data_IF_148713482439
#
_entry.id   IF_148713482439
#
_cell.length_a   1.000
_cell.length_b   1.000
_cell.length_c   1.000
_cell.angle_alpha   90.00
_cell.angle_beta   90.00
_cell.angle_gamma   90.00
#
_symmetry.space_group_name_H-M   'P 1'
#
loop_
_entity.id
_entity.type
_entity.pdbx_description
1 polymer ?
#
# COMPACT_ATOMS: atom_id res chain seq x y z
N UNK A 1 -15.97 -0.71 -17.17
CA UNK A 1 -15.30 0.56 -16.29
C UNK A 1 -15.89 1.42 -16.35
N UNK A 2 -17.05 2.27 -15.46
CA UNK A 2 -17.44 3.58 -15.61
C UNK A 2 -16.49 4.85 -15.24
N UNK A 3 -16.92 5.90 -15.59
CA UNK A 3 -16.13 6.88 -15.37
C UNK A 3 -16.02 7.08 -14.35
N UNK A 4 -17.19 6.90 -13.16
CA UNK A 4 -17.08 6.94 -11.51
C UNK A 4 -15.73 6.35 -11.30
N UNK A 5 -15.77 4.47 -11.46
CA UNK A 5 -14.97 4.17 -11.14
C UNK A 5 -13.51 4.31 -11.37
N UNK A 6 -13.36 5.12 -12.53
CA UNK A 6 -11.97 5.46 -13.14
C UNK A 6 -11.72 6.82 -12.25
N UNK A 7 -12.36 7.44 -12.24
CA UNK A 7 -12.43 8.75 -11.25
C UNK A 7 -11.78 8.31 -9.58
N UNK A 8 -12.62 7.18 -9.00
CA UNK A 8 -12.43 6.40 -7.83
C UNK A 8 -11.08 5.95 -7.83
N UNK A 9 -10.78 5.33 -8.74
CA UNK A 9 -8.78 4.46 -8.88
C UNK A 9 -7.95 5.63 -9.02
N UNK A 10 -8.04 6.63 -9.95
CA UNK A 10 -7.35 7.98 -9.76
C UNK A 10 -7.27 8.47 -8.66
N UNK A 11 -8.09 8.60 -7.13
CA UNK A 11 -8.13 9.35 -6.26
C UNK A 11 -7.08 8.30 -5.27
N UNK A 12 -7.31 7.45 -5.36
CA UNK A 12 -6.53 6.22 -4.83
C UNK A 12 -4.81 6.22 -5.19
N UNK A 13 -4.93 5.91 -6.67
CA UNK A 13 -3.96 6.58 -6.98
C UNK A 13 -2.84 8.30 -6.64
N UNK A 14 -3.58 9.04 -6.75
CA UNK A 14 -3.01 10.26 -5.98
C UNK A 14 -2.90 10.11 -4.87
N UNK A 15 -3.61 9.38 -3.87
CA UNK A 15 -2.95 9.48 -2.15
C UNK A 15 -2.18 8.52 -2.02
N UNK A 16 -1.20 7.15 -3.42
CA UNK A 16 -0.34 6.38 -3.42
C UNK A 16 0.65 7.40 -3.57
N UNK A 17 0.55 8.24 -4.63
CA UNK A 17 1.67 8.89 -4.67
C UNK A 17 2.34 10.41 -3.86
N UNK A 18 0.96 10.33 -3.07
CA UNK A 18 1.42 11.62 -2.21
C UNK A 18 2.57 10.30 -0.59
N UNK A 19 1.97 9.04 -0.97
CA UNK A 19 3.44 8.45 0.30
C UNK A 19 4.66 7.95 -0.18
N UNK A 20 4.54 8.30 -1.44
CA UNK A 20 5.76 8.36 -2.60
C UNK A 20 6.62 9.41 -2.61
N UNK A 21 5.67 10.74 -2.58
CA UNK A 21 6.61 11.77 -2.17
C UNK A 21 7.12 11.92 -1.14
N UNK A 22 6.59 11.43 -0.07
CA UNK A 22 6.98 11.49 1.40
C UNK A 22 8.52 10.69 1.66
N UNK A 23 8.22 8.98 1.25
CA UNK A 23 9.52 7.96 1.25
C UNK A 23 10.41 8.50 0.85
N UNK A 24 10.28 9.72 -0.74
CA UNK A 24 11.57 10.19 -1.07
C UNK A 24 11.75 11.23 -0.30
N UNK A 25 11.09 11.76 0.07
CA UNK A 25 11.83 13.37 0.84
C UNK A 25 12.23 12.44 1.62
N UNK A 26 11.72 11.69 2.79
CA UNK A 26 12.44 11.33 4.35
C UNK A 26 13.79 10.35 3.37
N UNK A 27 14.34 10.47 2.57
CA UNK A 27 15.25 9.50 2.30
C UNK A 27 16.49 10.32 1.61
N UNK A 28 16.00 11.86 1.51
CA UNK A 28 17.08 12.36 1.12
C UNK A 28 18.45 13.18 1.84
N UNK A 29 17.82 12.53 3.16
CA UNK A 29 18.84 12.96 4.44
C UNK A 29 19.89 12.13 4.96
N UNK A 30 20.75 12.32 5.48
CA UNK A 30 21.80 11.58 6.10
C UNK A 30 21.11 10.17 7.26
N UNK A 31 20.35 11.53 8.42
CA UNK A 31 19.44 10.50 8.97
C UNK A 31 17.56 10.93 8.56
N UNK A 32 17.63 9.27 8.55
CA UNK A 32 16.69 9.02 7.91
C UNK A 32 15.14 8.44 8.98
N UNK A 33 14.16 9.14 9.29
CA UNK A 33 13.41 8.48 9.92
C UNK A 33 12.81 7.13 9.26
N UNK A 34 13.40 6.32 9.85
CA UNK A 34 13.01 4.74 9.19
C UNK A 34 11.74 4.34 9.41
N UNK A 35 10.98 4.45 10.83
CA UNK A 35 9.89 4.08 11.07
C UNK A 35 9.12 4.71 10.42
N UNK A 36 8.87 5.93 10.32
CA UNK A 36 8.13 6.56 8.91
C UNK A 36 8.11 6.21 7.62
N UNK A 37 9.28 5.88 7.23
CA UNK A 37 9.88 5.36 5.35
C UNK A 37 8.71 4.46 5.29
N UNK A 38 9.47 3.06 6.42
CA UNK A 38 8.41 1.97 6.39
C UNK A 38 6.61 2.11 6.31
N UNK A 39 6.32 2.62 7.04
CA UNK A 39 5.15 3.52 7.54
C UNK A 39 4.41 3.52 6.12
N UNK A 40 4.96 4.81 5.24
CA UNK A 40 4.45 5.22 4.18
C UNK A 40 4.72 3.97 3.11
N UNK A 41 5.72 3.66 2.97
CA UNK A 41 6.25 2.29 2.08
C UNK A 41 4.76 1.17 2.47
N UNK A 42 4.31 0.45 3.33
CA UNK A 42 3.09 0.07 3.57
C UNK A 42 1.76 0.27 2.88
N UNK A 43 1.61 2.11 3.45
CA UNK A 43 0.24 2.67 2.61
C UNK A 43 0.09 2.68 1.61
N UNK A 44 1.88 3.12 0.79
CA UNK A 44 1.91 3.56 -0.77
C UNK A 44 1.52 2.13 -1.41
N UNK A 45 1.51 0.42 -1.30
CA UNK A 45 1.75 -0.92 -1.41
C UNK A 45 0.19 -1.16 -1.53
N UNK A 46 -0.58 -0.60 0.03
CA UNK A 46 -2.02 -0.86 0.12
C UNK A 46 -3.09 -0.19 -0.57
N UNK A 47 -2.23 1.13 -1.14
CA UNK A 47 -3.32 1.90 -1.63
C UNK A 47 -2.99 1.59 -3.04
N UNK A 48 -2.36 0.72 -3.73
CA UNK A 48 -2.01 0.42 -5.04
C UNK A 48 -2.65 -1.21 -5.30
N UNK A 49 -2.54 -1.83 -4.12
CA UNK A 49 -3.10 -3.00 -4.46
C UNK A 49 -4.84 -2.76 -4.48
N UNK A 50 -5.20 -1.68 -3.54
CA UNK A 50 -6.72 -1.85 -3.59
C UNK A 50 -7.13 -0.72 -4.78
N UNK A 51 -6.26 -0.17 -4.92
CA UNK A 51 -6.69 0.47 -6.61
C UNK A 51 -6.74 -0.32 -7.92
N UNK A 52 -5.77 -1.28 -7.61
CA UNK A 52 -6.20 -2.81 -8.72
C UNK A 52 -6.73 -3.81 -8.75
N UNK A 53 -7.19 -3.80 -7.28
CA UNK A 53 -8.67 -4.35 -7.31
C UNK A 53 -9.86 -4.04 -7.76
N UNK A 54 -9.80 -2.50 -7.46
CA UNK A 54 -11.95 -1.90 -7.70
C UNK A 54 -11.43 -2.12 -9.41
N UNK A 55 -10.13 -1.57 -10.19
CA UNK A 55 -10.17 -1.84 -11.14
C UNK A 55 -10.31 -2.96 -12.13
N UNK A 56 -10.34 -4.17 -11.59
CA UNK A 56 -10.96 -5.62 -11.32
C UNK A 56 -12.47 -5.81 -10.93
N UNK A 57 -13.20 -4.75 -10.43
CA UNK A 57 -14.48 -4.54 -10.47
C UNK A 57 -14.29 -5.18 -8.94
N UNK A 58 -13.37 -5.68 -7.96
CA UNK A 58 -13.36 -5.91 -6.95
C UNK A 58 -13.96 -4.96 -5.53
N UNK A 59 -15.04 -5.07 -4.88
CA UNK A 59 -15.00 -3.80 -3.73
C UNK A 59 -14.15 -4.27 -2.70
N UNK A 60 -13.67 -3.08 -2.18
CA UNK A 60 -12.48 -3.34 -1.48
C UNK A 60 -12.78 -3.37 0.11
N UNK A 61 -12.12 -4.02 0.96
CA UNK A 61 -12.90 -4.21 2.31
C UNK A 61 -11.49 -3.14 3.34
N UNK A 62 -11.69 -2.78 4.52
CA UNK A 62 -10.81 -2.27 5.44
C UNK A 62 -10.08 -3.00 5.79
N UNK A 63 -8.83 -3.40 5.18
CA UNK A 63 -7.84 -4.02 5.94
C UNK A 63 -6.39 -3.12 5.51
N UNK A 64 -5.11 -3.56 6.79
CA UNK A 64 -3.96 -3.24 6.70
C UNK A 64 -2.84 -4.42 6.07
N UNK A 65 -3.52 -5.79 6.04
CA UNK A 65 -3.11 -6.82 5.69
C UNK A 65 -2.60 -6.68 4.11
N UNK A 66 -1.18 -6.93 3.85
CA UNK A 66 -0.58 -6.68 2.32
C UNK A 66 -0.80 -8.03 2.12
N UNK A 67 -0.45 -9.40 2.70
CA UNK A 67 -0.39 -10.62 2.56
C UNK A 67 -1.87 -11.09 1.50
N UNK A 68 -2.82 -10.52 2.66
CA UNK A 68 -4.59 -10.75 1.72
C UNK A 68 -4.63 -9.92 0.56
N UNK A 69 -4.42 -8.67 0.66
CA UNK A 69 -4.86 -8.19 -0.61
C UNK A 69 -3.35 -8.35 -2.02
N UNK A 70 -2.64 -9.01 -1.45
CA UNK A 70 -2.04 -9.69 -2.55
C UNK A 70 -2.82 -10.95 -2.72
N UNK A 71 -3.24 -11.91 -2.01
CA UNK A 71 -4.07 -13.23 -2.05
C UNK A 71 -5.25 -12.80 -3.12
N UNK A 72 -5.95 -11.78 -2.99
CA UNK A 72 -6.98 -11.21 -3.47
C UNK A 72 -6.52 -10.50 -4.63
N UNK A 73 -5.53 -10.40 -5.06
CA UNK A 73 -4.91 -9.70 -6.38
C UNK A 73 -4.54 -10.95 -7.42
N UNK A 74 -4.24 -11.66 -6.65
CA UNK A 74 -4.10 -13.58 -7.52
C UNK A 74 -4.94 -14.01 -7.77
N UNK A 75 -6.20 -13.56 -7.71
CA UNK A 75 -7.40 -13.78 -8.60
C UNK A 75 -7.39 -13.63 -9.61
N UNK A 76 -7.17 -12.64 -10.19
CA UNK A 76 -7.27 -11.82 -11.20
C UNK A 76 -5.33 -12.19 -12.21
N UNK A 77 -4.53 -11.82 -11.10
CA UNK A 77 -3.28 -11.93 -11.72
C UNK A 77 -2.61 -12.48 -10.93
N UNK A 78 -1.96 -14.08 -11.45
CA UNK A 78 -1.04 -15.37 -10.82
C UNK A 78 0.15 -14.15 -10.20
N UNK A 79 1.11 -13.67 -11.36
CA UNK A 79 2.33 -13.02 -10.75
C UNK A 79 2.50 -12.46 -9.56
N UNK A 80 1.01 -12.15 -8.86
CA UNK A 80 1.07 -11.66 -7.43
C UNK A 80 1.13 -12.40 -6.24
N UNK A 81 1.05 -14.30 -6.73
CA UNK A 81 2.10 -15.01 -5.82
C UNK A 81 2.88 -15.49 -5.59
N UNK A 82 3.36 -14.26 -6.26
CA UNK A 82 5.59 -14.49 -6.20
C UNK A 82 5.68 -13.47 -5.38
N UNK A 83 4.92 -12.65 -5.43
CA UNK A 83 5.20 -11.53 -4.48
C UNK A 83 5.64 -11.94 -3.07
N UNK A 84 6.61 -11.14 -2.56
CA UNK A 84 7.06 -11.72 -1.01
C UNK A 84 6.94 -10.11 0.08
N UNK A 85 5.83 -10.10 0.17
CA UNK A 85 5.85 -7.89 1.23
C UNK A 85 6.75 -8.45 2.14
N UNK A 86 7.54 -9.60 2.78
CA UNK A 86 8.16 -9.36 3.99
C UNK A 86 7.59 -9.09 5.26
N UNK A 87 7.46 -8.51 6.04
CA UNK A 87 7.17 -7.61 7.04
C UNK A 87 6.43 -6.55 7.09
N UNK A 88 5.91 -5.81 5.75
CA UNK A 88 5.47 -4.74 5.03
C UNK A 88 4.10 -4.86 6.05
N UNK A 89 3.23 -5.41 6.27
CA UNK A 89 2.10 -5.05 6.87
C UNK A 89 1.98 -4.66 8.17
N UNK A 90 3.08 -5.11 9.04
CA UNK A 90 3.37 -4.84 11.04
C UNK A 90 3.64 -3.50 10.83
N UNK A 91 4.36 -2.17 9.74
CA UNK A 91 4.54 -1.35 10.04
C UNK A 91 2.89 -0.57 9.12
N UNK A 92 2.21 -0.98 9.72
CA UNK A 92 0.53 -0.35 8.68
C UNK A 92 0.08 0.19 10.45
N UNK A 93 0.19 -0.15 11.49
CA UNK A 93 -0.64 -0.33 12.63
C UNK A 93 0.09 -0.57 13.80
N UNK A 94 1.88 -1.00 14.11
CA UNK A 94 2.49 -1.24 14.97
C UNK A 94 3.34 -0.12 15.38
N UNK A 95 4.07 0.77 14.21
CA UNK A 95 4.95 1.78 14.78
C UNK A 95 4.60 2.92 15.88
N UNK A 96 3.60 2.48 16.64
CA UNK A 96 2.50 3.57 17.53
C UNK A 96 3.26 3.65 18.86
N UNK A 97 4.18 3.09 19.66
CA UNK A 97 4.90 2.84 20.66
C UNK A 97 5.85 2.26 20.90
N UNK A 98 7.19 3.05 21.67
CA UNK A 98 8.75 2.96 22.06
C UNK A 98 8.66 1.17 22.50
N UNK A 99 9.17 0.87 21.44
CA UNK A 99 9.17 -0.85 21.69
C UNK A 99 8.31 -2.05 21.25
N UNK A 100 7.78 -1.31 20.32
CA UNK A 100 7.06 -2.64 19.45
C UNK A 100 8.14 -2.69 17.92
N UNK A 101 9.66 -2.84 18.12
CA UNK A 101 10.36 -3.36 16.78
C UNK A 101 11.94 -4.02 17.83
#
# INVERSE_FOLDING_TARGET
MTEETKKYIKNWLEKANEDLLVINKLTEFDIVAASAVCFHCQQLTEKILKAYLISNGKEIIRTHNIEFLLAECADFDEDFKTVDPKNLSDFGVDARYPGDM
#
